data_IF_231967716073
#
_entry.id   IF_231967716073
#
_cell.length_a   1.000
_cell.length_b   1.000
_cell.length_c   1.000
_cell.angle_alpha   90.00
_cell.angle_beta   90.00
_cell.angle_gamma   90.00
#
_symmetry.space_group_name_H-M   'P 1'
#
loop_
_entity.id
_entity.type
_entity.pdbx_description
1 polymer ?
#
# COMPACT_ATOMS: atom_id res chain seq x y z
N UNK A 1 -13.10 10.10 2.03
CA UNK A 1 -12.29 10.90 1.60
C UNK A 1 -10.63 11.16 1.21
N UNK A 2 -10.04 9.91 1.67
CA UNK A 2 -8.80 9.53 1.46
C UNK A 2 -8.42 8.95 0.21
N UNK A 3 -8.79 8.80 -0.71
CA UNK A 3 -9.01 7.03 -1.96
C UNK A 3 -8.24 8.49 -3.16
N UNK A 4 -8.76 9.85 -3.01
CA UNK A 4 -7.90 10.99 -4.23
C UNK A 4 -6.40 11.05 -3.61
N UNK A 5 -6.36 11.57 -2.35
CA UNK A 5 -4.51 11.62 -2.03
C UNK A 5 -3.86 10.63 -1.96
N UNK A 6 -4.47 9.71 -1.68
CA UNK A 6 -3.81 8.11 -1.49
C UNK A 6 -3.50 7.66 -2.50
N UNK A 7 -4.09 8.13 -4.14
CA UNK A 7 -3.69 7.77 -5.04
C UNK A 7 -2.39 8.41 -5.51
N UNK A 8 -1.76 10.24 -5.19
CA UNK A 8 -0.63 10.66 -5.28
C UNK A 8 0.12 10.11 -4.21
N UNK A 9 0.30 9.45 -3.35
CA UNK A 9 1.09 9.04 -2.26
C UNK A 9 1.00 9.94 -1.04
N UNK A 10 -0.28 10.73 -0.99
CA UNK A 10 -0.47 11.25 0.32
C UNK A 10 -1.61 10.61 1.09
N UNK A 11 -0.47 10.06 2.38
CA UNK A 11 -1.34 8.98 3.23
C UNK A 11 -1.78 9.64 4.41
N UNK A 12 -1.19 10.80 4.34
CA UNK A 12 -1.91 11.61 5.89
C UNK A 12 -3.19 11.74 6.46
N UNK A 13 -4.24 12.16 5.87
CA UNK A 13 -5.45 11.88 5.91
C UNK A 13 -5.76 10.29 6.58
N UNK A 14 -5.38 9.21 6.04
CA UNK A 14 -5.72 8.01 6.55
C UNK A 14 -4.83 7.53 8.06
N UNK A 15 -3.42 7.85 7.62
CA UNK A 15 -2.94 7.94 9.11
C UNK A 15 -3.52 8.59 10.52
N UNK A 16 -3.81 10.02 10.02
CA UNK A 16 -4.60 10.34 10.81
C UNK A 16 -5.67 10.83 11.50
N UNK A 17 -6.86 9.65 10.36
CA UNK A 17 -7.68 9.96 10.19
C UNK A 17 -8.29 8.62 11.27
N UNK A 18 -7.74 7.69 10.71
CA UNK A 18 -7.80 6.25 11.80
C UNK A 18 -7.14 6.10 12.60
N UNK A 19 -6.74 7.18 13.16
CA UNK A 19 -5.53 7.12 14.06
C UNK A 19 -4.71 6.31 14.13
N UNK A 20 -4.30 5.02 13.04
CA UNK A 20 -3.03 4.44 12.66
C UNK A 20 -2.48 4.31 13.46
N UNK A 21 -1.68 4.86 13.70
CA UNK A 21 0.05 4.92 14.85
C UNK A 21 -0.63 4.65 16.11
N UNK A 22 -1.51 4.86 16.73
CA UNK A 22 -2.46 4.92 17.94
C UNK A 22 -3.35 3.62 17.80
N UNK A 23 -3.46 3.20 17.06
CA UNK A 23 -4.20 1.80 17.28
C UNK A 23 -3.50 0.29 16.67
N UNK A 24 -3.54 -0.26 17.98
CA UNK A 24 -2.51 -1.42 17.61
C UNK A 24 -3.25 -2.22 16.73
N UNK A 25 -4.28 -2.66 16.49
CA UNK A 25 -4.82 -3.50 15.11
C UNK A 25 -4.80 -3.05 14.70
N UNK A 26 -4.07 -1.41 14.04
CA UNK A 26 -3.99 -1.16 12.43
C UNK A 26 -2.68 -1.25 12.30
N UNK A 27 -1.69 -0.82 13.59
CA UNK A 27 -0.51 -1.02 12.91
C UNK A 27 0.15 -2.13 12.55
N UNK A 28 -0.41 -3.66 13.12
CA UNK A 28 0.58 -4.65 12.89
C UNK A 28 0.19 -4.63 11.00
N UNK A 29 -0.62 -4.36 10.79
CA UNK A 29 -0.60 -4.32 8.54
C UNK A 29 0.11 -3.48 8.20
N UNK A 30 0.21 -2.10 9.05
CA UNK A 30 1.06 -0.98 8.61
C UNK A 30 2.38 -0.90 8.32
N UNK A 31 2.80 -2.44 9.52
CA UNK A 31 4.18 -2.42 9.87
C UNK A 31 4.81 -3.79 8.22
N UNK A 32 3.22 -4.84 8.31
CA UNK A 32 3.91 -6.19 8.16
C UNK A 32 3.53 -6.02 6.27
N UNK A 33 2.33 -5.21 5.78
CA UNK A 33 2.16 -5.22 4.47
C UNK A 33 3.32 -4.69 3.75
N UNK A 34 3.73 -3.44 4.07
CA UNK A 34 5.14 -2.89 3.50
C UNK A 34 6.51 -3.68 3.30
N UNK A 35 5.96 -4.47 4.34
CA UNK A 35 7.43 -5.72 4.35
C UNK A 35 7.05 -6.71 3.46
N UNK A 36 6.01 -7.40 3.58
CA UNK A 36 5.37 -8.26 2.62
C UNK A 36 5.99 -7.81 0.81
N UNK A 37 5.39 -6.85 0.50
CA UNK A 37 5.41 -5.92 -0.71
C UNK A 37 6.94 -5.37 -0.90
N UNK A 38 7.62 -5.11 0.26
CA UNK A 38 9.30 -5.25 -0.37
C UNK A 38 10.15 -6.67 -0.79
N UNK A 39 9.55 -7.58 0.22
CA UNK A 39 10.19 -9.02 -0.35
C UNK A 39 9.80 -9.60 -1.43
N UNK A 40 8.28 -9.47 -1.98
CA UNK A 40 7.97 -10.08 -3.14
C UNK A 40 8.51 -9.20 -4.27
N UNK A 41 8.94 -7.86 -4.06
CA UNK A 41 9.01 -6.66 -5.25
C UNK A 41 10.59 -7.22 -5.55
N UNK A 42 10.98 -7.07 -4.43
CA UNK A 42 13.00 -7.81 -4.40
C UNK A 42 12.87 -9.38 -5.10
N UNK A 43 12.00 -10.49 -4.53
CA UNK A 43 12.51 -11.24 -5.31
C UNK A 43 11.71 -11.52 -6.67
N UNK A 44 10.89 -10.94 -7.12
CA UNK A 44 10.45 -11.15 -8.39
C UNK A 44 11.10 -10.20 -9.62
N UNK A 45 12.16 -9.49 -8.59
CA UNK A 45 13.19 -8.43 -9.81
C UNK A 45 14.60 -9.38 -9.72
N UNK A 46 14.79 -9.86 -8.46
CA UNK A 46 16.30 -10.86 -8.65
C UNK A 46 15.89 -11.71 -9.76
N UNK A 47 14.77 -12.03 -9.76
CA UNK A 47 14.68 -13.46 -10.54
C UNK A 47 14.25 -12.99 -12.19
N UNK A 48 14.44 -11.96 -12.25
CA UNK A 48 13.98 -11.34 -13.74
C UNK A 48 12.79 -11.28 -14.63
N UNK A 49 11.82 -11.39 -13.67
CA UNK A 49 10.72 -11.02 -13.94
C UNK A 49 9.91 -9.81 -13.97
N UNK A 50 10.76 -9.22 -13.21
CA UNK A 50 10.10 -7.55 -13.39
C UNK A 50 11.15 -6.48 -13.45
N UNK A 51 10.78 -5.87 -14.29
CA UNK A 51 12.51 -5.01 -14.55
C UNK A 51 12.33 -3.90 -13.45
N UNK A 52 13.59 -3.89 -12.59
CA UNK A 52 14.20 -2.85 -11.76
C UNK A 52 13.90 -1.44 -12.27
N UNK A 53 13.46 -0.64 -11.31
CA UNK A 53 13.33 0.74 -11.39
C UNK A 53 14.38 1.39 -11.38
N UNK A 54 14.65 2.11 -12.27
CA UNK A 54 16.26 2.88 -13.05
C UNK A 54 15.94 4.41 -12.90
N UNK A 55 14.46 4.86 -13.40
CA UNK A 55 14.36 6.36 -13.44
C UNK A 55 13.70 6.86 -11.75
N UNK A 56 14.38 8.16 -11.68
CA UNK A 56 13.74 8.87 -10.37
C UNK A 56 12.69 9.65 -10.46
N UNK A 57 11.66 9.53 -9.66
CA UNK A 57 10.53 10.84 -10.69
C UNK A 57 10.19 11.58 -9.26
N UNK A 58 9.40 12.45 -9.25
CA UNK A 58 8.63 12.99 -8.31
C UNK A 58 8.29 12.74 -6.74
N UNK A 59 7.41 11.75 -7.13
CA UNK A 59 6.72 10.74 -6.02
C UNK A 59 5.19 11.22 -5.57
N UNK A 60 4.85 12.19 -6.53
CA UNK A 60 3.51 13.21 -6.40
C UNK A 60 2.73 12.62 -7.27
N UNK A 61 2.64 11.37 -8.31
CA UNK A 61 2.68 11.13 -9.13
C UNK A 61 1.50 9.76 -9.18
N UNK A 62 0.26 9.54 -9.71
CA UNK A 62 -0.31 8.60 -9.39
C UNK A 62 0.10 7.11 -9.68
N UNK A 63 -0.02 6.53 -8.71
CA UNK A 63 0.56 5.20 -8.46
C UNK A 63 1.20 4.19 -9.41
N UNK A 64 -0.27 4.02 -10.25
CA UNK A 64 0.43 2.65 -11.70
C UNK A 64 1.25 3.88 -12.59
N UNK A 65 1.14 4.85 -12.91
CA UNK A 65 1.93 6.28 -13.46
C UNK A 65 2.94 6.26 -13.23
N UNK A 66 3.30 6.71 -12.04
CA UNK A 66 4.75 6.54 -11.12
C UNK A 66 5.19 5.35 -11.09
N UNK A 67 4.69 4.45 -11.16
CA UNK A 67 5.96 3.04 -11.82
C UNK A 67 5.72 2.27 -12.80
N UNK A 68 5.57 3.18 -13.75
CA UNK A 68 5.45 2.93 -14.98
C UNK A 68 6.76 3.96 -15.53
N UNK A 69 6.88 5.39 -15.02
CA UNK A 69 8.36 6.10 -15.51
C UNK A 69 9.38 5.40 -14.78
N UNK A 70 9.13 5.17 -13.11
CA UNK A 70 10.38 4.56 -12.91
C UNK A 70 10.73 3.10 -13.40
N UNK A 71 9.43 2.58 -13.63
CA UNK A 71 10.45 1.39 -14.70
C UNK A 71 10.59 0.86 -15.79
N UNK A 72 11.03 2.55 -16.51
CA UNK A 72 11.97 3.02 -17.56
C UNK A 72 10.82 2.75 -18.82
N UNK A 73 9.74 3.03 -18.71
CA UNK A 73 8.38 2.87 -19.21
C UNK A 73 8.10 1.58 -19.69
N UNK A 74 8.41 0.86 -18.97
CA UNK A 74 8.13 -0.74 -18.63
C UNK A 74 6.80 -1.48 -18.03
N UNK A 75 6.12 -2.05 -18.49
CA UNK A 75 4.73 -2.72 -18.06
C UNK A 75 4.94 -3.91 -16.93
N UNK A 76 6.12 -4.24 -16.88
CA UNK A 76 6.06 -5.50 -15.88
C UNK A 76 6.02 -4.69 -14.50
N UNK A 77 6.44 -4.06 -14.28
CA UNK A 77 6.50 -2.90 -12.86
C UNK A 77 5.10 -2.32 -12.13
N UNK A 78 3.96 -1.98 -13.66
CA UNK A 78 2.93 -1.75 -13.30
C UNK A 78 2.40 -2.81 -12.82
N UNK A 79 2.41 -4.07 -13.79
CA UNK A 79 1.28 -5.11 -13.55
C UNK A 79 1.76 -5.85 -12.37
N UNK A 80 3.03 -5.69 -11.76
CA UNK A 80 3.29 -5.87 -10.10
C UNK A 80 2.86 -4.98 -9.20
N UNK A 81 3.00 -3.53 -9.34
CA UNK A 81 1.78 -2.64 -8.72
C UNK A 81 0.45 -3.19 -8.04
N UNK A 82 0.06 -3.51 -9.94
CA UNK A 82 -1.64 -3.89 -9.58
C UNK A 82 -1.58 -5.02 -8.95
N UNK A 83 -1.18 -6.40 -8.76
CA UNK A 83 -1.22 -7.03 -8.52
C UNK A 83 -0.91 -7.00 -6.91
N UNK A 84 0.26 -6.21 -6.40
CA UNK A 84 0.41 -6.11 -5.15
C UNK A 84 -0.56 -5.15 -4.51
N UNK A 85 -0.86 -4.43 -4.98
CA UNK A 85 -2.85 -3.29 -4.28
C UNK A 85 -3.52 -4.42 -4.32
N UNK A 86 -4.23 -5.68 -5.51
CA UNK A 86 -5.16 -6.44 -4.89
C UNK A 86 -4.69 -7.27 -3.55
N UNK A 87 -3.42 -7.92 -3.38
CA UNK A 87 -2.68 -8.51 -2.36
C UNK A 87 -2.56 -7.54 -0.70
N UNK A 88 -2.87 -6.09 -1.02
CA UNK A 88 -3.07 -4.93 0.61
C UNK A 88 -4.24 -5.00 0.73
N UNK A 89 -5.28 -4.92 -0.51
CA UNK A 89 -6.81 -5.26 0.40
C UNK A 89 -7.14 -6.45 0.81
N UNK A 90 -6.63 -7.25 0.34
CA UNK A 90 -6.98 -8.70 1.26
C UNK A 90 -5.87 -9.05 2.67
N UNK A 91 -4.66 -8.61 2.67
CA UNK A 91 -4.20 -8.67 3.94
C UNK A 91 -4.28 -7.61 5.00
N UNK A 92 -5.22 -6.33 4.50
CA UNK A 92 -5.98 -5.30 5.34
C UNK A 92 -7.10 -5.62 5.98
N UNK A 93 -7.91 -5.99 5.22
CA UNK A 93 -9.25 -6.98 4.59
C UNK A 93 -9.41 -7.09 6.20
N UNK A 94 -8.79 -8.12 7.38
CA UNK A 94 -9.19 -8.68 8.35
C UNK A 94 -8.75 -7.57 9.29
N UNK A 95 -7.80 -6.88 9.20
CA UNK A 95 -7.52 -5.81 10.33
C UNK A 95 -8.43 -4.63 10.52
N UNK A 96 -8.99 -4.32 9.55
CA UNK A 96 -9.76 -3.06 9.07
C UNK A 96 -11.48 -4.11 9.54
N UNK A 97 -11.43 -5.07 9.84
CA UNK A 97 -13.44 -5.19 10.18
C UNK A 97 -13.20 -5.89 11.51
N UNK A 98 -11.75 -5.99 12.12
CA UNK A 98 -11.36 -6.06 13.40
C UNK A 98 -11.82 -4.88 14.22
N UNK A 99 -11.08 -3.73 13.48
CA UNK A 99 -10.83 -2.78 14.24
C UNK A 99 -12.09 -1.61 13.83
N UNK A 100 -13.41 -1.85 12.81
CA UNK A 100 -14.32 -1.55 13.06
C UNK A 100 -15.45 -2.36 13.80
N UNK A 101 -15.12 -3.57 13.95
CA UNK A 101 -15.87 -4.50 15.58
C UNK A 101 -15.77 -3.89 16.64
N UNK A 102 -14.39 -3.63 16.94
CA UNK A 102 -13.59 -2.76 18.17
C UNK A 102 -14.32 -1.32 18.24
N UNK A 103 -14.42 -0.80 16.96
CA UNK A 103 -15.09 0.67 17.08
C UNK A 103 -16.57 0.88 18.09
N UNK A 104 -17.67 -0.42 17.06
CA UNK A 104 -19.01 -0.44 17.06
C UNK A 104 -19.08 -0.89 18.65
N UNK A 105 -18.43 -1.78 19.40
CA UNK A 105 -18.48 -2.28 20.87
C UNK A 105 -18.32 -1.39 21.50
N UNK A 106 -16.85 -0.32 21.68
CA UNK A 106 -16.55 0.91 22.40
C UNK A 106 -18.11 1.98 22.07
N UNK A 107 -18.71 2.33 20.76
CA UNK A 107 -19.62 2.90 20.94
C UNK A 107 -21.43 2.79 21.45
N UNK A 108 -21.06 1.25 21.84
CA UNK A 108 -22.09 0.51 22.19
C UNK A 108 -22.18 0.42 23.90
N UNK A 109 -20.96 0.49 24.50
CA UNK A 109 -20.85 0.43 25.81
C UNK A 109 -20.97 2.08 26.82
#
# INVERSE_FOLDING_TARGET
MALVPGCFGINEPVIFGLPIVLNPIMFIPWIVVPLFNAIVAYVVTSIGWVVPLVVLNSGNEPIFFSTWILGGLHMSPVILALVLVIFDVFLYAPFVIMNQRNERQMAAA
#
